data_IF_169851719772
#
_entry.id   IF_169851719772
#
_cell.length_a   1.000
_cell.length_b   1.000
_cell.length_c   1.000
_cell.angle_alpha   90.00
_cell.angle_beta   90.00
_cell.angle_gamma   90.00
#
_symmetry.space_group_name_H-M   'P 1'
#
loop_
_entity.id
_entity.type
_entity.pdbx_description
1 polymer ?
#
# COMPACT_ATOMS: atom_id res chain seq x y z
N UNK A 1 -4.19 -8.91 -14.72
CA UNK A 1 -3.62 -7.91 -15.20
C UNK A 1 -3.72 -7.01 -13.23
N UNK A 2 -4.46 -7.42 -12.44
CA UNK A 2 -4.60 -7.30 -10.91
C UNK A 2 -3.09 -7.73 -10.57
N UNK A 3 -2.34 -8.68 -10.88
CA UNK A 3 -1.41 -9.39 -10.76
C UNK A 3 0.22 -8.08 -11.16
N UNK A 4 -0.56 -7.72 -12.06
CA UNK A 4 0.89 -6.93 -13.24
C UNK A 4 0.53 -5.73 -11.69
N UNK A 5 -0.26 -5.20 -11.66
CA UNK A 5 -0.52 -3.96 -10.95
C UNK A 5 0.19 -4.02 -9.36
N UNK A 6 -0.24 -5.39 -8.83
CA UNK A 6 0.82 -5.58 -7.65
C UNK A 6 2.13 -5.66 -7.56
N UNK A 7 2.51 -6.47 -8.42
CA UNK A 7 3.76 -6.26 -8.64
C UNK A 7 4.48 -5.29 -8.80
N UNK A 8 3.97 -3.90 -9.36
CA UNK A 8 4.35 -2.73 -9.88
C UNK A 8 4.56 -1.92 -8.33
N UNK A 9 3.96 -2.36 -7.45
CA UNK A 9 3.05 -1.48 -5.84
C UNK A 9 4.08 -1.98 -5.41
N UNK A 10 4.64 -3.41 -5.53
CA UNK A 10 5.41 -4.17 -4.56
C UNK A 10 6.65 -3.38 -4.64
N UNK A 11 7.41 -3.57 -6.09
CA UNK A 11 8.32 -2.65 -6.44
C UNK A 11 8.60 -1.52 -6.09
N UNK A 12 7.80 -0.36 -5.63
CA UNK A 12 7.82 0.99 -4.98
C UNK A 12 7.96 0.80 -3.60
N UNK A 13 8.03 -0.17 -2.92
CA UNK A 13 7.88 -0.33 -1.55
C UNK A 13 9.62 -0.26 -1.50
N UNK A 14 9.48 0.49 0.38
CA UNK A 14 10.83 0.53 0.99
C UNK A 14 10.89 -0.68 1.34
N UNK A 15 11.73 -0.42 2.62
CA UNK A 15 12.73 -1.50 3.26
C UNK A 15 11.77 -1.03 4.51
N UNK A 16 10.76 -2.75 4.60
CA UNK A 16 9.80 -3.12 5.74
C UNK A 16 9.25 -2.11 5.90
N UNK A 17 8.60 -1.81 4.35
CA UNK A 17 7.30 -1.57 4.02
C UNK A 17 6.02 -2.60 3.64
N UNK A 18 5.28 -2.07 3.79
CA UNK A 18 3.79 -2.89 3.12
C UNK A 18 3.20 -1.68 2.27
N UNK A 19 3.14 -1.63 1.52
CA UNK A 19 2.47 -0.36 0.49
C UNK A 19 1.39 -1.66 -0.36
N UNK A 20 0.23 -0.65 -0.58
CA UNK A 20 -0.73 -1.33 -0.96
C UNK A 20 -1.79 -0.15 -1.92
N UNK A 21 -2.69 -0.63 -2.43
CA UNK A 21 -3.31 0.51 -3.70
C UNK A 21 -4.68 1.33 -2.98
N UNK A 22 -4.94 2.10 -3.16
CA UNK A 22 -6.87 2.61 -2.57
C UNK A 22 -7.49 1.26 -2.42
N UNK A 23 -7.73 0.71 -3.79
CA UNK A 23 -8.95 -0.29 -3.55
C UNK A 23 -8.56 -1.50 -2.39
N UNK A 24 -7.47 -1.95 -2.51
CA UNK A 24 -6.73 -3.11 -0.95
C UNK A 24 -7.44 -2.31 0.29
N UNK A 25 -7.07 -0.91 0.18
CA UNK A 25 -7.19 -0.05 1.74
C UNK A 25 -8.63 -0.18 1.56
N UNK A 26 -9.32 0.34 0.68
CA UNK A 26 -11.07 0.16 0.74
C UNK A 26 -11.70 -0.76 1.23
N UNK A 27 -11.00 -2.07 0.75
CA UNK A 27 -11.74 -3.14 0.85
C UNK A 27 -11.59 -3.94 2.14
N UNK A 28 -10.35 -3.27 3.12
CA UNK A 28 -9.82 -3.60 4.68
C UNK A 28 -9.94 -2.54 5.66
N UNK A 29 -11.14 -1.50 4.85
CA UNK A 29 -11.32 -0.19 6.11
C UNK A 29 -12.26 -0.70 6.99
N UNK A 30 -12.33 -1.87 7.41
CA UNK A 30 -13.14 -2.19 8.89
C UNK A 30 -12.30 -3.60 9.63
N UNK A 31 -11.15 -3.43 9.21
CA UNK A 31 -9.95 -4.13 9.90
C UNK A 31 -9.07 -3.21 10.95
N UNK A 32 -8.32 -3.87 11.76
CA UNK A 32 -7.62 -3.20 12.61
C UNK A 32 -6.31 -2.02 11.94
N UNK A 33 -6.00 -1.97 11.12
CA UNK A 33 -4.70 -1.79 9.97
C UNK A 33 -5.01 -0.34 9.70
N UNK A 34 -4.02 0.35 9.95
CA UNK A 34 -4.07 2.04 9.58
C UNK A 34 -3.00 2.06 8.31
N UNK A 35 -3.53 2.86 7.92
CA UNK A 35 -3.10 3.45 6.38
C UNK A 35 -2.73 4.96 6.52
N UNK A 36 -1.48 4.96 5.82
CA UNK A 36 -1.13 6.22 5.82
C UNK A 36 -1.11 6.83 4.08
N UNK A 37 -1.25 7.98 3.58
CA UNK A 37 -1.54 7.91 2.40
C UNK A 37 -0.36 8.50 1.76
N UNK A 38 0.74 8.21 0.69
CA UNK A 38 1.67 8.31 -0.08
C UNK A 38 1.68 8.87 -1.40
N UNK A 39 0.13 9.46 -1.59
CA UNK A 39 -0.11 10.01 -2.88
C UNK A 39 -0.33 9.37 -4.44
N UNK A 40 -0.49 9.68 -5.21
CA UNK A 40 -0.80 9.10 -6.47
C UNK A 40 0.53 8.75 -7.29
N UNK A 41 0.74 7.73 -7.77
CA UNK A 41 2.29 7.40 -8.61
C UNK A 41 1.69 6.62 -9.77
N UNK A 42 2.18 6.88 -11.44
CA UNK A 42 1.70 6.04 -12.63
C UNK A 42 2.85 4.94 -12.32
N UNK A 43 2.28 3.95 -12.88
CA UNK A 43 2.72 2.58 -12.45
C UNK A 43 3.00 2.07 -13.76
N UNK A 44 4.00 1.99 -14.41
CA UNK A 44 5.00 1.61 -15.40
C UNK A 44 4.37 0.07 -16.05
N UNK A 45 3.71 0.95 -17.28
CA UNK A 45 3.03 0.07 -18.37
C UNK A 45 1.08 -0.38 -17.50
N UNK A 46 1.09 0.88 -16.76
CA UNK A 46 -0.63 0.77 -16.37
C UNK A 46 -0.90 1.97 -16.39
N UNK A 47 -1.99 1.79 -17.26
CA UNK A 47 -2.82 3.40 -17.24
C UNK A 47 -2.98 4.48 -16.52
N UNK A 48 -3.12 5.33 -16.71
CA UNK A 48 -3.43 6.44 -15.25
C UNK A 48 -2.39 6.07 -13.84
N UNK A 49 -3.39 7.47 -13.04
CA UNK A 49 -2.50 7.20 -11.74
C UNK A 49 -3.19 6.66 -10.83
N UNK A 50 -2.54 6.06 -9.86
CA UNK A 50 -2.79 5.09 -8.89
C UNK A 50 -2.49 5.54 -7.51
N UNK A 51 -3.71 5.82 -6.58
CA UNK A 51 -3.07 6.45 -5.08
C UNK A 51 -2.83 5.03 -4.24
N UNK A 52 -2.03 5.45 -3.86
CA UNK A 52 -0.85 3.95 -2.98
C UNK A 52 -1.15 4.99 -1.57
N UNK A 53 -1.25 3.82 -0.57
CA UNK A 53 -1.29 3.69 0.73
C UNK A 53 -0.23 2.88 1.54
N UNK A 54 0.64 3.17 2.66
CA UNK A 54 1.62 2.62 3.36
C UNK A 54 0.38 2.14 4.59
N UNK A 55 1.03 0.88 4.89
CA UNK A 55 0.10 0.26 6.23
C UNK A 55 1.34 0.90 7.15
N UNK A 56 0.68 1.52 7.72
CA UNK A 56 0.95 2.03 9.67
C UNK A 56 1.15 0.59 10.27
N UNK A 57 2.85 0.39 10.92
CA UNK A 57 3.00 -0.57 12.14
C UNK A 57 2.19 -0.81 13.04
N UNK A 58 1.91 -1.23 13.55
CA UNK A 58 0.72 -1.05 14.83
C UNK A 58 2.42 -1.66 16.01
N UNK A 59 2.82 -0.78 16.28
CA UNK A 59 3.78 -0.66 17.33
C UNK A 59 3.74 -1.58 19.00
N UNK A 60 2.36 -2.07 18.92
CA UNK A 60 2.15 -3.29 19.92
C UNK A 60 3.21 -4.38 20.78
N UNK A 61 4.47 -4.03 20.55
CA UNK A 61 6.17 -4.86 20.90
C UNK A 61 6.83 -3.97 21.36
N UNK A 62 6.61 -2.88 22.12
CA UNK A 62 7.96 -2.08 22.25
C UNK A 62 7.83 -2.43 23.72
N UNK A 63 7.72 -3.44 24.31
CA UNK A 63 8.07 -3.75 26.11
C UNK A 63 8.76 -4.72 26.16
N UNK A 64 10.32 -5.07 26.22
CA UNK A 64 11.05 -5.64 26.93
C UNK A 64 12.72 -5.84 26.33
#
# INVERSE_FOLDING_TARGET
MAVHIGARVCALAGPSEVLVSSTVRDIVAGSRHRFAERGEQELKGVPGRWRLCVLMRDDATRTR
#
